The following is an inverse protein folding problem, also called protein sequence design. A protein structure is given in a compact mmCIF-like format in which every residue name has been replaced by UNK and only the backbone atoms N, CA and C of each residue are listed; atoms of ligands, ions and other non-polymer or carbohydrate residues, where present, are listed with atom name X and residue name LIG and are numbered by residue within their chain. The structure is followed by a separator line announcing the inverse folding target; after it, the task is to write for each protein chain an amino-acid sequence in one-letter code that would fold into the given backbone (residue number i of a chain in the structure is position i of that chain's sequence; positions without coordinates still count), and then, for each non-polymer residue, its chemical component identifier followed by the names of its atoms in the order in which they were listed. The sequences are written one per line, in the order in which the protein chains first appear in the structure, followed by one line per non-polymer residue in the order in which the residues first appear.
data_IF_562523396264
#
_entry.id   IF_562523396264
#
_cell.length_a   1.000
_cell.length_b   1.000
_cell.length_c   1.000
_cell.angle_alpha   90.00
_cell.angle_beta   90.00
_cell.angle_gamma   90.00
#
_symmetry.space_group_name_H-M   'P 1'
#
loop_
_entity.id
_entity.type
_entity.pdbx_description
1 polymer ?
#
# COMPACT_ATOMS: atom_id res chain seq x y z
N UNK A 1 2.87 -14.18 11.67
CA UNK A 1 2.49 -13.39 10.54
C UNK A 1 2.55 -12.36 10.79
N UNK A 2 2.38 -11.16 10.07
CA UNK A 2 2.65 -9.42 10.69
C UNK A 2 0.68 -9.38 10.25
N UNK A 3 0.17 -8.46 11.00
CA UNK A 3 -1.35 -7.68 10.94
C UNK A 3 -0.97 -7.20 9.65
N UNK A 4 -0.01 -6.66 9.19
CA UNK A 4 -0.46 -6.14 7.79
C UNK A 4 -0.66 -6.59 6.38
N UNK A 5 0.04 -7.99 6.38
CA UNK A 5 -0.07 -9.23 5.30
C UNK A 5 -0.80 -10.03 6.08
N UNK A 6 -1.86 -10.49 5.70
CA UNK A 6 -2.76 -12.04 5.66
C UNK A 6 -1.88 -13.23 4.23
N UNK A 7 -1.81 -14.38 4.62
CA UNK A 7 -2.03 -15.36 3.71
C UNK A 7 -2.81 -15.02 2.51
N UNK A 8 -3.73 -14.95 2.83
CA UNK A 8 -4.86 -14.72 1.32
C UNK A 8 -4.37 -13.36 0.95
N UNK A 9 -4.24 -12.16 1.78
CA UNK A 9 -3.79 -11.03 0.83
C UNK A 9 -2.50 -11.69 0.05
N UNK A 10 -1.61 -11.66 0.59
CA UNK A 10 -0.13 -12.51 0.16
C UNK A 10 -0.58 -13.40 -0.88
N UNK A 11 -1.41 -14.24 -1.38
CA UNK A 11 -1.42 -15.09 -2.59
C UNK A 11 -2.60 -14.47 -3.52
N UNK A 12 -3.25 -13.07 -3.26
CA UNK A 12 -3.80 -12.34 -3.95
C UNK A 12 -3.15 -11.49 -4.33
N UNK A 13 -1.76 -11.17 -4.46
CA UNK A 13 -1.04 -9.79 -5.07
C UNK A 13 -0.65 -10.59 -5.76
N UNK A 14 -0.79 -9.77 -7.70
CA UNK A 14 0.42 -9.87 -8.41
C UNK A 14 1.30 -10.21 -8.13
N UNK A 15 2.09 -10.38 -9.13
CA UNK A 15 3.62 -10.67 -9.26
C UNK A 15 4.24 -9.23 -9.11
N UNK A 16 5.45 -9.10 -8.91
CA UNK A 16 6.26 -7.27 -9.47
C UNK A 16 6.35 -7.50 -10.97
N UNK A 17 5.92 -6.28 -11.47
CA UNK A 17 6.01 -6.19 -13.12
C UNK A 17 4.64 -6.85 -13.53
N UNK A 18 3.82 -7.33 -13.02
CA UNK A 18 2.66 -8.13 -13.80
C UNK A 18 1.69 -6.68 -14.38
N UNK A 19 1.87 -5.69 -13.57
CA UNK A 19 1.08 -5.07 -14.38
C UNK A 19 1.69 -3.25 -14.33
N UNK A 20 3.04 -3.63 -15.06
CA UNK A 20 4.23 -2.38 -15.42
C UNK A 20 3.63 -1.83 -16.57
N UNK A 21 2.79 -1.87 -17.28
CA UNK A 21 2.15 -1.71 -18.92
C UNK A 21 0.27 -0.84 -18.38
N UNK A 22 0.03 -0.95 -16.78
CA UNK A 22 -1.26 -0.13 -16.80
C UNK A 22 -0.92 1.16 -16.13
N UNK A 23 -1.89 1.99 -16.86
CA UNK A 23 -1.61 3.63 -16.98
C UNK A 23 -2.15 3.34 -15.10
N UNK A 24 -3.29 2.28 -14.90
CA UNK A 24 -3.97 2.42 -13.67
C UNK A 24 -3.69 1.53 -13.36
N UNK A 25 -2.70 0.94 -12.32
CA UNK A 25 -2.76 -0.32 -11.59
C UNK A 25 -3.72 -0.54 -11.05
N UNK A 26 -4.36 -2.01 -10.63
CA UNK A 26 -5.03 -2.12 -9.00
C UNK A 26 -4.40 -2.52 -8.04
N UNK A 27 -5.10 -1.73 -7.38
CA UNK A 27 -4.53 -1.64 -5.77
C UNK A 27 -5.08 -2.61 -5.13
N UNK A 28 -4.53 -3.36 -4.30
CA UNK A 28 -5.05 -4.77 -3.25
C UNK A 28 -4.66 -4.84 -2.37
N UNK A 29 -4.14 -3.77 -1.78
CA UNK A 29 -3.86 -3.40 -0.12
C UNK A 29 -3.43 -1.86 0.04
N UNK A 30 -4.10 -0.99 1.21
CA UNK A 30 -3.97 0.39 1.47
C UNK A 30 -2.60 0.06 2.61
N UNK A 31 -1.94 0.47 3.26
CA UNK A 31 -1.25 0.56 4.25
C UNK A 31 -0.97 2.14 4.51
N UNK A 32 -1.06 2.35 6.07
CA UNK A 32 -1.42 4.25 6.70
C UNK A 32 -0.96 3.69 8.21
N UNK A 33 -0.50 4.91 7.93
CA UNK A 33 0.46 5.47 9.51
C UNK A 33 -0.76 6.35 10.22
N UNK A 34 -1.07 6.21 11.19
CA UNK A 34 -2.40 7.08 12.25
C UNK A 34 -1.70 8.28 12.62
N UNK A 35 -0.67 8.87 12.48
CA UNK A 35 -0.09 9.85 13.09
C UNK A 35 0.39 10.71 11.73
N UNK A 36 0.65 10.15 10.98
CA UNK A 36 0.20 11.00 9.51
C UNK A 36 -0.65 10.84 8.32
N UNK A 37 -0.29 11.77 7.12
CA UNK A 37 -1.12 11.30 5.97
C UNK A 37 -0.23 10.31 5.11
N UNK A 38 0.93 9.89 5.58
CA UNK A 38 1.51 8.61 5.35
C UNK A 38 0.48 7.23 4.62
N UNK A 39 0.61 6.71 3.09
CA UNK A 39 0.26 5.78 2.92
C UNK A 39 0.76 5.04 1.73
N UNK A 40 0.47 3.61 1.76
CA UNK A 40 1.39 2.89 0.84
C UNK A 40 0.05 2.23 0.23
N UNK A 41 -0.52 1.96 -1.14
CA UNK A 41 -1.53 1.73 -2.11
C UNK A 41 -0.38 0.34 -3.00
N UNK A 42 -0.48 -0.78 -2.39
CA UNK A 42 -0.04 -1.82 -2.65
C UNK A 42 -0.67 -2.38 -4.11
N UNK A 43 0.17 -2.55 -5.28
CA UNK A 43 -0.66 -2.75 -6.68
C UNK A 43 0.00 -4.21 -6.93
N UNK A 44 1.30 -4.40 -6.25
CA UNK A 44 2.49 -5.69 -6.63
C UNK A 44 2.45 -6.58 -5.81
N UNK A 45 3.49 -7.91 -5.01
CA UNK A 45 4.10 -8.15 -4.02
C UNK A 45 4.93 -9.47 -4.52
N UNK A 46 5.40 -9.77 -3.95
CA UNK A 46 6.80 -10.71 -4.45
C UNK A 46 6.75 -10.86 -2.77
N UNK A 47 7.25 -12.41 -2.67
CA UNK A 47 7.87 -12.72 -1.36
C UNK A 47 9.40 -13.28 -1.41
N UNK A 48 10.50 -12.84 -1.49
CA UNK A 48 11.21 -12.89 -1.33
C UNK A 48 12.02 -13.40 0.15
N UNK A 49 12.56 -14.59 0.08
CA UNK A 49 12.69 -15.67 1.33
C UNK A 49 11.92 -15.50 2.41
N UNK A 50 12.22 -14.37 3.36
CA UNK A 50 11.70 -13.89 4.37
C UNK A 50 10.97 -12.92 4.71
N UNK A 51 10.98 -11.71 3.49
CA UNK A 51 10.69 -10.94 3.62
C UNK A 51 9.24 -10.75 2.30
N UNK A 52 9.01 -9.56 2.27
CA UNK A 52 7.61 -9.57 1.25
C UNK A 52 8.15 -7.91 0.74
N UNK A 53 8.69 -8.10 -0.96
CA UNK A 53 8.91 -7.10 -0.87
C UNK A 53 7.32 -6.03 -2.11
N UNK A 54 7.19 -5.25 -1.87
CA UNK A 54 5.84 -4.64 -2.63
C UNK A 54 6.40 -3.56 -3.41
N UNK A 55 5.43 -3.25 -4.39
CA UNK A 55 5.35 -2.02 -5.17
C UNK A 55 4.19 -1.38 -5.20
N UNK A 56 4.20 -0.31 -5.03
CA UNK A 56 2.89 0.81 -5.15
C UNK A 56 3.12 1.97 -5.32
N UNK A 57 1.64 2.82 -4.98
CA UNK A 57 1.95 4.36 -4.88
C UNK A 57 2.35 4.67 -3.29
N UNK A 58 2.88 5.30 -2.92
CA UNK A 58 3.26 6.18 -2.07
C UNK A 58 2.90 7.34 -2.14
N UNK A 59 1.95 7.43 -0.48
CA UNK A 59 1.80 8.88 -0.40
C UNK A 59 2.66 9.72 1.37
N UNK A 60 4.33 9.93 0.94
CA UNK A 60 5.04 10.38 1.86
C UNK A 60 4.89 11.75 2.07
N UNK A 61 6.24 12.22 1.94
CA UNK A 61 7.17 13.40 1.43
C UNK A 61 6.90 14.40 -0.17
N UNK A 62 6.89 13.22 -0.92
CA UNK A 62 6.14 13.22 -2.57
C UNK A 62 5.57 12.01 -2.66
N UNK A 63 5.02 12.10 -3.58
CA UNK A 63 3.93 10.88 -4.05
C UNK A 63 4.42 10.45 -5.44
N UNK A 64 5.00 8.97 -5.28
CA UNK A 64 5.86 8.52 -5.90
C UNK A 64 5.24 6.72 -6.34
N UNK A 65 5.67 6.34 -7.55
CA UNK A 65 5.59 4.89 -7.77
C UNK A 65 6.84 3.92 -6.92
N UNK A 66 7.06 3.40 -6.21
CA UNK A 66 8.12 2.96 -5.53
C UNK A 66 8.16 1.19 -4.75
N UNK A 67 9.08 1.07 -4.75
CA UNK A 67 9.37 -0.39 -4.18
C UNK A 67 9.46 0.28 -2.50
N UNK A 68 8.82 -0.88 -1.28
CA UNK A 68 8.86 -1.04 -0.13
C UNK A 68 8.40 -2.54 0.01
N UNK A 69 9.54 -3.02 2.11
CA UNK A 69 8.78 -4.08 1.92
C UNK A 69 8.07 -3.99 3.56
N UNK A 70 8.16 -5.27 3.23
CA UNK A 70 6.88 -5.60 5.10
C UNK A 70 7.43 -5.74 6.29
N UNK A 71 8.86 -5.88 5.78
CA UNK A 71 10.04 -5.84 7.11
C UNK A 71 10.09 -4.20 7.62
N UNK A 72 9.94 -3.39 6.30
CA UNK A 72 10.09 -1.48 6.58
C UNK A 72 9.25 -1.47 7.46
N UNK A 73 7.72 -1.41 6.68
CA UNK A 73 6.76 -0.82 7.35
C UNK A 73 6.41 -1.68 8.66
N UNK A 74 6.89 -3.26 8.73
CA UNK A 74 6.32 -3.64 10.06
C UNK A 74 7.31 -3.25 11.41
N UNK A 75 8.64 -2.57 10.73
CA UNK A 75 9.24 -1.88 12.03
C UNK A 75 9.52 -0.58 12.16
N UNK A 76 8.15 0.26 12.03
CA UNK A 76 7.29 1.60 12.31
C UNK A 76 6.75 1.59 13.73
N UNK A 77 7.59 1.77 14.39
CA UNK A 77 6.82 1.67 16.07
C UNK A 77 7.12 3.61 16.50
N UNK A 78 6.25 4.11 16.43
CA UNK A 78 6.69 5.92 16.97
C UNK A 78 5.22 5.86 18.18
N UNK A 79 6.21 5.80 19.55
CA UNK A 79 5.12 6.22 20.64
C UNK A 79 4.12 4.79 20.49
N UNK A 80 4.59 3.87 20.31
CA UNK A 80 3.32 2.73 20.20
C UNK A 80 2.25 2.71 18.96
N UNK A 81 2.34 3.76 18.53
CA UNK A 81 1.45 3.89 16.83
C UNK A 81 2.39 3.31 15.90
N UNK A 82 1.90 1.98 15.28
CA UNK A 82 2.09 1.30 14.15
C UNK A 82 1.97 1.39 12.61
N UNK A 83 1.84 1.22 11.60
CA UNK A 83 1.17 1.32 10.43
C UNK A 83 0.34 0.04 10.66
N UNK A 84 -0.65 0.80 9.96
CA UNK A 84 -2.12 -0.11 9.46
C UNK A 84 -2.68 -0.38 8.01
N UNK A 85 -3.62 -1.11 8.06
CA UNK A 85 -4.18 -1.81 6.98
C UNK A 85 -5.49 -1.32 6.65
N UNK A 86 -6.09 -0.94 5.94
CA UNK A 86 -7.23 -0.71 5.60
C UNK A 86 -8.09 -2.29 5.84
N UNK A 87 -9.38 -2.15 7.07
CA UNK A 87 -9.77 -3.86 6.49
C UNK A 87 -10.94 -3.36 5.66
N UNK A 88 -11.14 -4.96 4.85
CA UNK A 88 -12.48 -5.08 4.45
C UNK A 88 -11.83 -4.27 2.98
N UNK A 89 -10.83 -4.27 2.66
CA UNK A 89 -10.81 -3.20 1.55
C UNK A 89 -10.50 -4.34 -0.18
N UNK A 90 -11.67 -3.60 -0.94
CA UNK A 90 -12.19 -4.53 -2.19
C UNK A 90 -10.63 -3.92 -3.05
N UNK A 91 -10.18 -4.53 -4.05
CA UNK A 91 -9.47 -4.39 -4.85
C UNK A 91 -9.69 -3.67 -6.06
N UNK A 92 -9.32 -2.27 -6.48
CA UNK A 92 -9.67 -1.45 -7.03
C UNK A 92 -8.75 -0.42 -8.15
N UNK A 93 -8.75 0.14 -8.84
CA UNK A 93 -8.21 0.99 -9.71
C UNK A 93 -7.64 2.04 -8.96
N UNK A 94 -6.10 2.41 -9.11
CA UNK A 94 -5.27 3.41 -8.26
C UNK A 94 -5.96 4.61 -8.32
N UNK A 95 -6.07 5.19 -9.46
CA UNK A 95 -7.18 6.57 -8.95
C UNK A 95 -8.05 6.49 -8.46
N UNK A 96 -8.49 5.26 -8.60
CA UNK A 96 -10.28 5.29 -7.40
C UNK A 96 -9.83 5.34 -5.73
N UNK A 97 -8.98 4.65 -5.67
CA UNK A 97 -8.16 4.84 -4.35
C UNK A 97 -7.77 5.81 -3.99
N UNK A 98 -6.89 7.00 -4.92
CA UNK A 98 -6.62 8.22 -4.36
C UNK A 98 -7.52 8.84 -4.03
N UNK A 99 -8.60 8.93 -5.25
CA UNK A 99 -10.25 9.71 -4.91
C UNK A 99 -10.98 9.72 -3.37
N UNK A 100 -10.54 8.54 -2.91
CA UNK A 100 -11.19 7.91 -1.80
C UNK A 100 -10.42 7.95 -0.36
N UNK A 101 -8.99 7.94 -0.86
CA UNK A 101 -8.30 7.54 0.53
C UNK A 101 -7.30 8.23 0.73
N UNK A 102 -6.89 9.32 -0.50
CA UNK A 102 -5.83 10.35 -0.53
C UNK A 102 -6.25 11.56 0.46
N UNK A 103 -5.16 12.13 1.15
CA UNK A 103 -5.29 13.22 2.00
C UNK A 103 -5.63 14.82 1.28
N UNK A 104 -5.91 14.78 -0.35
CA UNK A 104 -5.84 15.33 -1.02
C UNK A 104 -7.52 15.89 -0.89
N UNK A 105 -8.05 16.57 -0.27
CA UNK A 105 -9.03 17.33 -0.13
C UNK A 105 -9.24 17.58 -0.97
N UNK A 106 -10.89 17.36 -1.86
CA UNK A 106 -11.43 17.77 -3.25
C UNK A 106 -11.93 19.51 -2.75
N UNK A 107 -11.17 20.05 -3.49
CA UNK A 107 -11.20 22.02 -3.73
C UNK A 107 -11.93 21.55 -5.01
N UNK A 108 -13.28 20.90 -4.78
CA UNK A 108 -14.67 21.92 -5.45
C UNK A 108 -14.45 23.21 -5.46
N UNK A 109 -13.85 23.66 -7.45
CA UNK A 109 -14.17 24.71 -7.40
C UNK A 109 -15.19 24.82 -8.89
#
# INVERSE_FOLDING_TARGET
MSRLLTEELSRSLPKLRAQERSEDPIVHAIFFFPLSDWKWFVTEGERNGNDVTFFGYVEGFEAELGHFTLSELGGVDIDGFKIERVEDFEPAPLQHCLELHSGRSRTSG
#
